data_IF_400649933007
#
_entry.id   IF_400649933007
#
_cell.length_a   1.000
_cell.length_b   1.000
_cell.length_c   1.000
_cell.angle_alpha   90.00
_cell.angle_beta   90.00
_cell.angle_gamma   90.00
#
_symmetry.space_group_name_H-M   'P 1'
#
loop_
_entity.id
_entity.type
_entity.pdbx_description
1 polymer ?
#
# COMPACT_ATOMS: atom_id res chain seq x y z
N UNK A 1 -20.65 24.90 -9.27
CA UNK A 1 -19.27 24.07 -7.88
C UNK A 1 -20.34 24.01 -6.94
N UNK A 2 -21.24 23.55 -6.28
CA UNK A 2 -21.91 23.72 -4.76
C UNK A 2 -21.34 24.10 -3.62
N UNK A 3 -21.20 25.44 -3.46
CA UNK A 3 -21.49 25.76 -1.93
C UNK A 3 -21.61 24.93 -0.91
N UNK A 4 -20.77 24.58 0.20
CA UNK A 4 -21.52 24.01 1.47
C UNK A 4 -22.47 25.05 2.32
N UNK A 5 -23.52 23.91 2.70
CA UNK A 5 -24.76 24.75 3.13
C UNK A 5 -24.70 24.28 4.56
N UNK A 6 -25.17 25.81 5.06
CA UNK A 6 -24.72 25.12 6.75
C UNK A 6 -24.03 26.13 7.44
N UNK A 7 -24.32 26.30 8.95
CA UNK A 7 -23.40 27.09 9.74
C UNK A 7 -21.94 26.56 9.74
N UNK A 8 -21.08 27.53 9.73
CA UNK A 8 -19.45 27.19 9.43
C UNK A 8 -19.03 26.22 8.29
N UNK A 9 -20.02 26.72 6.80
CA UNK A 9 -19.73 26.27 5.91
C UNK A 9 -18.51 26.78 4.88
N UNK A 10 -18.14 27.79 5.59
CA UNK A 10 -17.32 28.63 4.96
C UNK A 10 -16.07 28.33 5.56
N UNK A 11 -15.60 27.49 6.60
CA UNK A 11 -14.69 26.70 6.98
C UNK A 11 -14.38 25.43 6.54
N UNK A 12 -15.05 25.10 5.81
CA UNK A 12 -14.95 23.58 4.80
C UNK A 12 -14.56 23.50 3.77
N UNK A 13 -13.65 22.59 3.21
CA UNK A 13 -12.64 22.74 2.17
C UNK A 13 -13.89 22.83 0.80
N UNK A 14 -13.24 23.22 -0.61
CA UNK A 14 -14.31 23.32 -1.79
C UNK A 14 -14.17 22.03 -2.35
N UNK A 15 -13.42 21.21 -1.90
CA UNK A 15 -13.57 19.64 -2.68
C UNK A 15 -12.67 18.78 -1.76
N UNK A 16 -12.86 17.84 -1.69
CA UNK A 16 -12.79 16.69 -1.54
C UNK A 16 -12.31 15.31 -1.84
N UNK A 17 -11.37 14.37 -1.62
CA UNK A 17 -11.02 13.20 -2.57
C UNK A 17 -11.16 12.22 -1.35
N UNK A 18 -12.37 11.12 -1.79
CA UNK A 18 -13.12 10.10 -0.94
C UNK A 18 -12.68 8.86 -1.92
N UNK A 19 -11.59 8.00 -0.79
CA UNK A 19 -11.71 6.37 -1.03
C UNK A 19 -12.50 5.60 -0.34
N UNK A 20 -13.35 4.26 -0.12
CA UNK A 20 -14.13 3.83 -0.14
C UNK A 20 -14.23 2.40 -0.62
N UNK A 21 -14.59 1.60 0.08
CA UNK A 21 -15.07 -0.14 0.21
C UNK A 21 -16.39 -0.12 -0.01
N UNK A 22 -16.96 0.29 -1.34
CA UNK A 22 -18.34 0.78 -1.39
C UNK A 22 -18.99 -1.43 -1.37
N UNK A 23 -18.67 -2.00 -2.54
CA UNK A 23 -18.67 -3.18 -3.17
C UNK A 23 -18.18 -4.30 -2.24
N UNK A 24 -18.87 -5.56 -1.66
CA UNK A 24 -18.43 -7.10 -1.04
C UNK A 24 -16.89 -7.09 -1.55
N UNK A 25 -16.89 -7.54 -2.90
CA UNK A 25 -15.57 -7.94 -3.26
C UNK A 25 -14.39 -7.30 -2.82
N UNK A 26 -14.44 -5.58 -3.59
CA UNK A 26 -13.69 -4.78 -2.51
C UNK A 26 -13.40 -4.69 -1.27
N UNK A 27 -14.24 -5.39 -0.29
CA UNK A 27 -14.04 -5.47 1.25
C UNK A 27 -13.26 -6.73 1.51
N UNK A 28 -13.42 -7.66 1.02
CA UNK A 28 -13.30 -8.99 1.10
C UNK A 28 -11.22 -8.37 0.86
N UNK A 29 -11.58 -8.08 -0.59
CA UNK A 29 -10.21 -8.25 -0.81
C UNK A 29 -9.06 -6.71 0.41
N UNK A 30 -9.69 -5.75 0.30
CA UNK A 30 -9.05 -4.84 1.39
C UNK A 30 -9.03 -5.31 2.96
N UNK A 31 -9.86 -5.80 3.36
CA UNK A 31 -9.98 -6.61 4.77
C UNK A 31 -8.73 -7.52 4.62
N UNK A 32 -8.27 -8.11 3.90
CA UNK A 32 -7.40 -9.46 3.77
C UNK A 32 -6.10 -8.20 3.58
N UNK A 33 -6.11 -7.34 2.49
CA UNK A 33 -4.84 -5.94 2.23
C UNK A 33 -4.93 -5.17 3.04
N UNK A 34 -5.03 -5.13 4.35
CA UNK A 34 -4.91 -4.30 5.06
C UNK A 34 -5.63 -2.96 5.34
N UNK A 35 -7.08 -2.85 5.61
CA UNK A 35 -7.74 -1.59 5.20
C UNK A 35 -7.61 -1.02 6.91
N UNK A 36 -6.94 -1.39 7.67
CA UNK A 36 -6.77 -1.04 9.23
C UNK A 36 -5.55 -0.32 9.18
N UNK A 37 -4.30 -0.87 8.50
CA UNK A 37 -3.12 -0.22 8.40
C UNK A 37 -3.11 1.13 7.89
N UNK A 38 -4.10 1.50 6.00
CA UNK A 38 -4.60 2.44 5.76
C UNK A 38 -5.05 3.40 6.75
N UNK A 39 -5.72 3.52 7.21
CA UNK A 39 -6.37 3.75 8.41
C UNK A 39 -5.60 4.14 9.44
N UNK A 40 -4.76 3.35 9.77
CA UNK A 40 -4.03 3.54 11.01
C UNK A 40 -2.82 4.88 10.53
N UNK A 41 -2.40 4.43 8.94
CA UNK A 41 -1.59 5.71 8.65
C UNK A 41 -1.76 6.83 8.48
N UNK A 42 -2.95 7.13 8.26
CA UNK A 42 -3.70 8.72 7.92
C UNK A 42 -3.77 8.84 9.35
N UNK A 43 -4.13 8.23 10.46
CA UNK A 43 -4.71 8.59 11.67
C UNK A 43 -3.86 9.06 12.47
N UNK A 44 -2.28 8.06 12.49
CA UNK A 44 -1.43 8.29 13.58
C UNK A 44 0.02 8.34 12.87
N UNK A 45 0.37 7.94 11.66
CA UNK A 45 1.42 7.73 10.98
C UNK A 45 1.82 8.59 10.67
N UNK A 46 0.73 9.44 9.20
CA UNK A 46 1.08 10.51 8.09
C UNK A 46 1.50 11.86 9.22
N UNK A 47 0.91 12.10 10.28
CA UNK A 47 0.77 13.60 10.93
C UNK A 47 2.16 13.16 11.48
N UNK A 48 3.17 12.40 11.66
CA UNK A 48 4.43 12.19 12.10
C UNK A 48 5.53 12.44 11.36
N UNK A 49 4.97 12.61 10.29
CA UNK A 49 6.03 12.48 9.27
C UNK A 49 6.17 13.29 7.78
N UNK A 50 6.78 13.84 7.46
CA UNK A 50 6.50 15.20 6.45
C UNK A 50 6.96 14.08 4.97
N UNK A 51 6.48 14.09 4.62
CA UNK A 51 6.61 12.99 3.28
C UNK A 51 5.25 13.77 2.29
N UNK A 52 5.42 13.15 1.32
CA UNK A 52 4.86 14.16 -0.06
C UNK A 52 3.96 12.97 -0.21
N UNK A 53 2.59 13.39 0.73
CA UNK A 53 1.58 12.11 0.55
C UNK A 53 0.08 13.27 1.09
N UNK A 54 -1.00 12.86 0.61
CA UNK A 54 -2.34 13.66 0.96
C UNK A 54 -2.48 13.63 2.25
N UNK A 55 -3.03 14.32 2.66
CA UNK A 55 -3.57 14.92 4.46
C UNK A 55 -5.15 14.05 4.48
N UNK A 56 -5.29 13.90 5.83
CA UNK A 56 -6.85 12.70 5.46
C UNK A 56 -7.33 14.24 6.74
N UNK A 57 -8.78 14.63 5.88
CA UNK A 57 -9.65 14.90 7.32
C UNK A 57 -10.41 14.04 8.21
N UNK A 58 -10.29 12.72 7.27
CA UNK A 58 -11.18 12.00 7.89
C UNK A 58 -10.63 10.44 7.36
N UNK A 59 -10.40 8.92 8.45
CA UNK A 59 -9.96 8.10 8.02
C UNK A 59 -11.04 6.87 8.79
N UNK A 60 -11.46 5.95 8.75
CA UNK A 60 -12.24 4.88 9.25
C UNK A 60 -12.70 3.54 8.79
N UNK A 61 -12.88 2.56 9.18
CA UNK A 61 -13.36 1.00 9.33
C UNK A 61 -14.01 0.82 9.84
N UNK A 62 -14.71 0.00 9.69
CA UNK A 62 -15.61 -0.94 10.87
C UNK A 62 -15.34 -2.23 10.57
N UNK A 63 -14.74 -2.84 12.15
CA UNK A 63 -14.15 -4.09 12.03
C UNK A 63 -14.92 -5.35 11.77
N UNK A 64 -16.73 -5.09 11.59
CA UNK A 64 -17.65 -6.34 11.48
C UNK A 64 -17.90 -6.13 9.87
N UNK A 65 -18.07 -5.06 9.16
CA UNK A 65 -18.47 -5.54 8.38
C UNK A 65 -17.55 -5.03 7.17
N UNK A 66 -16.37 -4.18 7.31
CA UNK A 66 -15.48 -4.02 6.41
C UNK A 66 -15.41 -2.89 5.62
N UNK A 67 -16.71 -2.49 5.50
CA UNK A 67 -16.80 -0.63 5.30
C UNK A 67 -15.92 -0.09 5.58
N UNK A 68 -14.99 0.83 4.90
CA UNK A 68 -14.24 1.78 5.21
C UNK A 68 -14.49 3.24 3.96
N UNK A 69 -13.71 3.88 4.74
CA UNK A 69 -13.45 5.45 3.81
C UNK A 69 -12.73 5.96 4.30
N UNK A 70 -12.00 6.89 3.52
CA UNK A 70 -10.98 7.73 3.88
C UNK A 70 -11.39 8.91 3.20
N UNK A 71 -11.18 10.40 3.60
CA UNK A 71 -11.56 11.50 2.78
C UNK A 71 -10.04 11.79 3.13
N UNK A 72 -9.68 12.51 1.75
CA UNK A 72 -8.52 12.95 1.39
C UNK A 72 -8.70 14.56 1.52
N UNK A 73 -7.54 15.50 1.53
CA UNK A 73 -7.64 16.92 1.07
C UNK A 73 -6.99 16.50 -0.53
N UNK A 74 -7.88 17.43 -1.29
CA UNK A 74 -7.83 17.30 -2.80
C UNK A 74 -6.39 18.36 -3.47
N UNK A 75 -5.68 17.30 -4.33
CA UNK A 75 -4.68 18.06 -4.68
C UNK A 75 -5.14 18.74 -5.84
N UNK A 76 -5.91 19.57 -5.85
CA UNK A 76 -5.99 20.58 -6.91
C UNK A 76 -6.02 19.95 -8.40
N UNK A 77 -5.74 21.15 -9.39
CA UNK A 77 -6.10 20.88 -10.81
C UNK A 77 -4.65 20.87 -11.05
N UNK A 78 -3.60 21.41 -10.30
CA UNK A 78 -2.18 21.68 -10.36
C UNK A 78 -1.46 20.55 -10.61
N UNK A 79 -1.87 19.01 -9.89
CA UNK A 79 -1.51 17.40 -9.78
C UNK A 79 -1.39 17.09 -10.96
N UNK A 80 -0.81 15.82 -11.44
CA UNK A 80 -0.14 15.14 -12.49
C UNK A 80 -0.26 14.02 -12.00
N UNK A 81 -0.95 13.01 -12.32
CA UNK A 81 -0.55 11.64 -11.90
C UNK A 81 0.08 10.98 -13.13
N UNK A 82 1.07 10.46 -12.54
CA UNK A 82 2.29 9.34 -13.79
C UNK A 82 0.53 8.14 -14.08
N UNK A 83 1.20 7.20 -15.31
CA UNK A 83 0.23 6.12 -15.92
C UNK A 83 1.74 5.40 -15.88
N UNK A 84 1.63 3.81 -16.67
CA UNK A 84 2.50 2.91 -16.99
C UNK A 84 3.21 3.27 -18.11
N UNK A 85 2.75 4.32 -19.00
CA UNK A 85 3.31 5.21 -19.92
C UNK A 85 4.16 6.20 -19.89
N UNK A 86 4.43 6.85 -18.72
CA UNK A 86 5.12 8.22 -18.40
C UNK A 86 6.06 7.85 -17.76
N UNK A 87 6.97 8.43 -19.18
CA UNK A 87 8.79 8.16 -18.68
C UNK A 87 9.09 9.06 -17.38
N UNK A 88 9.40 8.72 -16.52
CA UNK A 88 9.98 9.67 -15.32
C UNK A 88 11.85 10.28 -15.65
N UNK A 89 11.79 11.60 -15.63
CA UNK A 89 13.51 11.56 -15.09
C UNK A 89 13.95 11.11 -13.86
N UNK A 90 15.34 11.02 -14.22
CA UNK A 90 16.07 10.77 -12.90
C UNK A 90 15.79 11.60 -11.27
N UNK A 91 15.84 13.05 -11.94
CA UNK A 91 15.10 13.42 -10.60
C UNK A 91 13.53 12.81 -9.77
N UNK A 92 12.85 12.84 -10.67
CA UNK A 92 11.38 12.18 -10.44
C UNK A 92 11.64 10.51 -9.41
N UNK A 93 12.34 10.05 -10.33
CA UNK A 93 12.97 8.68 -9.90
C UNK A 93 13.19 8.87 -8.40
N UNK A 94 14.37 9.83 -8.13
CA UNK A 94 15.48 10.08 -7.05
C UNK A 94 14.25 10.36 -5.65
N UNK A 95 13.09 11.46 -6.01
CA UNK A 95 12.72 11.60 -5.33
C UNK A 95 11.83 10.84 -4.62
N UNK A 96 11.07 9.75 -5.31
CA UNK A 96 10.20 8.96 -4.96
C UNK A 96 10.98 7.67 -3.45
N UNK A 97 12.83 7.26 -4.26
CA UNK A 97 13.73 7.18 -3.11
C UNK A 97 13.36 7.71 -1.99
N UNK A 98 13.67 8.82 -2.24
CA UNK A 98 13.63 9.68 -0.73
C UNK A 98 12.71 10.23 -0.06
N UNK A 99 11.69 9.73 -0.28
CA UNK A 99 10.40 9.49 0.14
C UNK A 99 9.94 7.75 1.04
N UNK A 100 10.36 7.18 0.28
CA UNK A 100 10.95 5.48 1.07
C UNK A 100 11.55 6.24 2.37
N UNK A 101 12.78 6.50 1.72
CA UNK A 101 14.19 6.64 2.57
C UNK A 101 13.82 7.72 3.87
N UNK A 102 12.65 8.39 4.03
CA UNK A 102 12.47 9.03 5.22
C UNK A 102 11.36 8.32 6.28
N UNK A 103 10.20 7.48 4.85
CA UNK A 103 9.49 6.56 5.44
C UNK A 103 10.06 5.23 6.68
N UNK A 104 11.46 4.82 5.65
CA UNK A 104 11.51 3.65 6.15
C UNK A 104 12.73 4.27 7.18
N UNK A 105 13.13 5.53 7.04
CA UNK A 105 14.59 5.97 8.41
C UNK A 105 13.76 5.95 9.41
N UNK A 106 12.87 6.79 9.33
CA UNK A 106 11.87 7.34 10.45
C UNK A 106 11.48 6.39 11.47
N UNK A 107 11.20 5.07 11.06
CA UNK A 107 10.58 4.39 11.89
C UNK A 107 11.27 3.01 12.06
N UNK A 108 12.79 2.73 11.43
CA UNK A 108 13.95 1.71 11.37
C UNK A 108 13.80 1.71 13.17
N UNK A 109 13.50 0.32 13.52
CA UNK A 109 13.35 -0.05 15.40
C UNK A 109 12.66 1.24 16.22
N UNK A 110 11.31 1.45 15.63
CA UNK A 110 10.65 2.39 16.51
C UNK A 110 9.84 0.91 17.03
N UNK A 111 9.71 2.10 18.36
CA UNK A 111 8.93 1.29 19.30
C UNK A 111 7.77 2.04 19.45
N UNK A 112 6.65 2.42 18.78
CA UNK A 112 5.47 3.32 18.38
C UNK A 112 5.10 1.99 18.60
N UNK A 113 3.69 2.45 19.06
CA UNK A 113 2.18 1.24 20.34
C UNK A 113 1.51 1.43 19.14
N UNK A 114 1.47 2.20 17.60
CA UNK A 114 0.87 1.98 16.37
C UNK A 114 1.33 0.98 15.45
N UNK A 115 2.35 0.48 15.95
CA UNK A 115 3.22 -0.93 14.89
C UNK A 115 1.97 -2.20 15.21
N UNK A 116 1.34 -2.72 16.16
CA UNK A 116 0.87 -3.32 16.73
C UNK A 116 -0.69 -3.68 15.79
N UNK A 117 -0.78 -1.98 15.24
CA UNK A 117 -1.87 -1.93 14.57
C UNK A 117 -1.81 -1.92 13.07
N UNK A 118 -0.85 -2.62 12.56
CA UNK A 118 -0.05 -2.66 10.91
C UNK A 118 -0.17 -3.81 10.55
N UNK A 119 -0.62 -4.49 9.33
CA UNK A 119 -0.17 -5.80 9.16
C UNK A 119 1.19 -5.85 8.80
N UNK A 120 1.81 -6.78 9.14
CA UNK A 120 3.21 -7.32 8.87
C UNK A 120 3.53 -7.98 7.61
N UNK A 121 4.37 -7.98 6.97
CA UNK A 121 4.96 -8.59 5.48
C UNK A 121 4.38 -10.17 5.72
N UNK A 122 4.87 -10.51 6.82
CA UNK A 122 5.07 -12.05 6.84
C UNK A 122 2.97 -12.45 6.59
N UNK A 123 2.30 -11.66 7.46
CA UNK A 123 0.89 -11.58 7.44
C UNK A 123 0.22 -11.47 6.30
N UNK A 124 0.76 -10.52 5.85
CA UNK A 124 -0.12 -10.09 4.27
C UNK A 124 0.39 -11.01 3.29
N UNK A 125 1.49 -11.59 3.12
CA UNK A 125 1.79 -12.34 1.94
C UNK A 125 1.25 -14.01 2.40
N UNK A 126 0.76 -14.34 3.65
CA UNK A 126 0.61 -15.11 3.78
C UNK A 126 -1.53 -15.98 3.63
N UNK A 127 -2.10 -14.15 4.13
CA UNK A 127 -3.38 -13.99 3.63
C UNK A 127 -3.65 -13.85 2.13
N UNK A 128 -2.81 -13.44 1.72
CA UNK A 128 -3.12 -13.66 -0.25
C UNK A 128 -3.00 -15.14 -0.92
N UNK A 129 -1.68 -15.69 -0.27
CA UNK A 129 -1.63 -17.48 -0.18
C UNK A 129 -2.77 -17.81 0.07
N UNK A 130 -3.49 -17.94 1.02
CA UNK A 130 -4.95 -18.42 1.86
C UNK A 130 -5.89 -18.07 0.78
N UNK A 131 -6.01 -16.68 0.16
CA UNK A 131 -7.01 -15.84 -0.75
C UNK A 131 -7.31 -15.61 -2.14
N UNK A 132 -5.85 -16.26 -2.22
CA UNK A 132 -5.58 -15.82 -4.20
C UNK A 132 -5.09 -16.92 -4.90
N UNK A 133 -4.66 -17.88 -3.45
CA UNK A 133 -4.12 -19.25 -4.13
C UNK A 133 -2.62 -18.78 -5.27
N UNK A 134 -2.14 -17.97 -5.02
CA UNK A 134 -0.83 -17.02 -5.34
C UNK A 134 0.29 -18.25 -5.84
N UNK A 135 0.61 -19.52 -4.80
CA UNK A 135 1.60 -20.17 -5.41
C UNK A 135 1.06 -20.96 -6.76
N UNK A 136 0.09 -21.01 -7.02
CA UNK A 136 -0.42 -21.60 -8.49
C UNK A 136 -0.66 -20.56 -9.52
N UNK A 137 -0.85 -19.39 -9.26
CA UNK A 137 -0.75 -18.03 -10.06
C UNK A 137 0.85 -17.65 -10.36
N UNK A 138 1.32 -17.87 -9.62
CA UNK A 138 3.27 -17.47 -9.20
C UNK A 138 3.76 -18.68 -10.29
N UNK A 139 3.68 -20.02 -10.24
CA UNK A 139 4.03 -21.12 -10.97
C UNK A 139 3.04 -21.38 -12.43
N UNK A 140 2.35 -20.62 -12.37
CA UNK A 140 1.71 -20.24 -13.78
C UNK A 140 2.52 -19.25 -14.58
N UNK A 141 2.69 -18.18 -13.98
CA UNK A 141 3.79 -17.06 -14.59
C UNK A 141 4.93 -17.15 -15.37
N UNK A 142 5.53 -18.40 -13.77
CA UNK A 142 6.62 -18.69 -14.16
C UNK A 142 6.97 -19.52 -15.44
N UNK A 143 5.81 -20.50 -15.57
CA UNK A 143 5.76 -21.34 -16.73
C UNK A 143 5.84 -20.19 -18.20
N UNK A 144 4.75 -20.05 -18.11
CA UNK A 144 4.63 -18.88 -18.95
C UNK A 144 5.69 -17.44 -19.89
N UNK A 145 6.32 -17.57 -18.64
CA UNK A 145 7.79 -16.62 -18.85
C UNK A 145 9.01 -17.48 -19.29
N UNK A 146 8.93 -18.77 -19.25
CA UNK A 146 9.74 -19.63 -20.08
C UNK A 146 11.15 -18.88 -20.83
N UNK A 147 10.12 -18.25 -22.62
CA UNK A 147 11.11 -17.18 -23.15
C UNK A 147 12.25 -16.37 -22.52
N UNK A 148 11.47 -16.26 -21.50
CA UNK A 148 12.73 -14.47 -20.66
C UNK A 148 13.13 -15.41 -19.57
N UNK A 149 13.42 -16.10 -19.07
CA UNK A 149 14.02 -16.91 -18.17
C UNK A 149 14.75 -18.06 -18.67
N UNK A 150 16.47 -16.89 -17.64
CA UNK A 150 17.65 -18.12 -17.98
C UNK A 150 16.79 -19.24 -17.94
N UNK A 151 17.53 -20.58 -18.54
CA UNK A 151 17.53 -22.02 -18.83
C UNK A 151 17.84 -22.45 -17.44
N UNK A 152 19.13 -21.83 -16.59
CA UNK A 152 19.83 -22.72 -15.37
C UNK A 152 18.45 -22.52 -14.12
N UNK A 153 17.76 -21.09 -14.25
CA UNK A 153 16.66 -20.79 -13.52
C UNK A 153 15.05 -21.57 -13.89
N UNK A 154 14.97 -21.45 -14.83
CA UNK A 154 13.48 -22.73 -15.52
C UNK A 154 13.98 -23.92 -14.93
N UNK A 155 14.99 -24.40 -15.13
CA UNK A 155 15.41 -25.97 -14.45
C UNK A 155 15.46 -26.10 -13.02
N UNK A 156 14.96 -24.85 -12.11
CA UNK A 156 14.78 -25.09 -10.41
C UNK A 156 13.56 -24.62 -10.02
N UNK A 157 12.50 -24.96 -11.10
CA UNK A 157 11.43 -24.31 -10.32
C UNK A 157 10.98 -24.67 -9.39
N UNK A 158 11.01 -25.82 -8.96
CA UNK A 158 10.28 -26.54 -8.15
C UNK A 158 10.72 -25.94 -6.55
N UNK A 159 12.30 -25.39 -6.71
CA UNK A 159 12.42 -24.62 -5.42
C UNK A 159 12.36 -23.05 -5.52
N UNK A 160 11.53 -22.84 -6.75
CA UNK A 160 11.03 -21.72 -6.43
C UNK A 160 10.06 -20.57 -5.16
N UNK A 161 9.18 -21.46 -5.59
CA UNK A 161 8.28 -21.72 -4.36
C UNK A 161 8.61 -21.45 -3.05
N UNK A 162 9.35 -22.72 -2.58
CA UNK A 162 9.91 -23.06 -1.36
C UNK A 162 10.67 -22.15 -0.26
N UNK A 163 11.44 -21.29 -1.61
CA UNK A 163 12.90 -20.42 -1.68
C UNK A 163 12.06 -19.32 -0.80
N UNK A 164 10.69 -18.75 -2.05
CA UNK A 164 10.07 -18.03 -1.48
C UNK A 164 9.52 -18.02 -0.07
N UNK A 165 8.58 -18.44 0.15
CA UNK A 165 8.29 -19.18 1.65
C UNK A 165 9.07 -18.62 2.71
N UNK A 166 10.54 -19.26 2.72
CA UNK A 166 11.74 -19.00 3.47
C UNK A 166 12.16 -17.25 3.10
N UNK A 167 12.28 -16.95 2.21
CA UNK A 167 12.34 -15.22 1.98
C UNK A 167 11.44 -14.74 2.94
N UNK A 168 10.02 -15.05 2.91
CA UNK A 168 9.00 -14.32 3.75
C UNK A 168 9.71 -14.71 4.95
N UNK A 169 9.76 -15.86 5.76
CA UNK A 169 10.32 -16.22 6.92
C UNK A 169 11.20 -15.30 7.61
N UNK A 170 12.19 -15.29 6.42
CA UNK A 170 13.56 -14.48 6.97
C UNK A 170 13.56 -13.05 7.13
N UNK A 171 12.07 -12.10 6.89
CA UNK A 171 11.47 -10.97 6.69
C UNK A 171 11.60 -10.83 8.10
N UNK A 172 10.42 -11.77 8.89
CA UNK A 172 9.63 -11.75 10.41
C UNK A 172 11.39 -11.46 11.29
N UNK A 173 12.40 -11.86 11.23
CA UNK A 173 13.75 -11.53 11.89
C UNK A 173 14.14 -10.84 11.57
N UNK A 174 14.60 -9.39 10.84
CA UNK A 174 14.49 -8.16 10.13
C UNK A 174 14.43 -7.07 11.53
N UNK A 175 14.88 -6.11 11.13
CA UNK A 175 15.08 -4.62 12.22
C UNK A 175 13.67 -4.33 11.56
N UNK A 176 12.44 -4.15 12.36
CA UNK A 176 11.33 -3.68 12.26
C UNK A 176 11.19 -1.95 11.53
N UNK A 177 10.44 -1.97 10.41
CA UNK A 177 10.24 -0.48 10.13
C UNK A 177 9.33 -0.43 9.34
N UNK A 178 8.45 0.59 9.18
CA UNK A 178 7.28 1.04 8.15
C UNK A 178 7.27 0.67 6.79
N UNK A 179 6.68 -0.23 5.95
CA UNK A 179 7.47 -0.52 4.43
C UNK A 179 6.42 0.08 3.53
N UNK A 180 6.39 1.29 2.40
CA UNK A 180 5.16 0.51 1.57
C UNK A 180 5.33 -0.21 0.40
N UNK A 181 4.65 -1.40 0.03
CA UNK A 181 4.36 -2.33 0.11
C UNK A 181 3.92 -2.21 -1.56
N UNK A 182 3.75 -1.69 -2.18
CA UNK A 182 3.81 -1.31 -3.95
C UNK A 182 4.89 -0.33 -3.92
N UNK A 183 5.03 0.00 -4.67
CA UNK A 183 6.34 1.08 -5.08
C UNK A 183 6.04 1.52 -6.76
N UNK A 184 5.17 0.76 -7.43
CA UNK A 184 5.33 0.71 -8.85
C UNK A 184 4.16 2.40 -9.47
N UNK A 185 4.79 3.22 -9.86
CA UNK A 185 4.77 4.29 -10.17
C UNK A 185 3.47 3.95 -11.18
N UNK A 186 2.28 4.70 -11.73
CA UNK A 186 1.09 4.88 -12.56
C UNK A 186 0.81 3.23 -13.15
N UNK A 187 -0.01 2.78 -11.94
CA UNK A 187 -0.88 1.24 -12.27
C UNK A 187 -2.06 1.96 -13.24
#
# INVERSE_FOLDING_TARGET
>A
MGLWEGDGAENLPASIFCKAAHGMTNRIILANGGTHSEVTFFNRIRPTIEIESPTAYFAAYDPDSWRSIIMLRDMGPDTTFCNHKTALSKRQFAQQFQILAKLHGRFYQSNQDFFSALLGTRERFMNNVKSLDIETVCGNGFRAAKAVIPPRMFAREAEVWPLTIKSVDRNDILPHTIVHSDVHLGE
#
